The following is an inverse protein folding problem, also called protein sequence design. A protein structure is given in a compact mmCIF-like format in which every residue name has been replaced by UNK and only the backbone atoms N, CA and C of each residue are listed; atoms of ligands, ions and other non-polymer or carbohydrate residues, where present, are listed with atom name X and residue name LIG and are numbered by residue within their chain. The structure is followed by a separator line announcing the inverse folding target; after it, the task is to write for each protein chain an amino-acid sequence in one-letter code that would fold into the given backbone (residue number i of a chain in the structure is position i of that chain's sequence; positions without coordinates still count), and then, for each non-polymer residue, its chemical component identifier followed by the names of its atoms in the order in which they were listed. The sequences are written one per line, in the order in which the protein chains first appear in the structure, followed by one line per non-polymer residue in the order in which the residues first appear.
data_IF_806508195867
#
_entry.id   IF_806508195867
#
_cell.length_a   1.000
_cell.length_b   1.000
_cell.length_c   1.000
_cell.angle_alpha   90.00
_cell.angle_beta   90.00
_cell.angle_gamma   90.00
#
_symmetry.space_group_name_H-M   'P 1'
#
loop_
_entity.id
_entity.type
_entity.pdbx_description
1 polymer ?
#
# COMPACT_ATOMS: atom_id res chain seq x y z
N UNK A 1 -0.51 -20.91 -22.63
CA UNK A 1 0.16 -20.26 -21.49
C UNK A 1 0.51 -18.03 -21.26
N UNK A 2 -0.04 -18.18 -19.62
CA UNK A 2 -1.03 -16.67 -19.21
C UNK A 2 0.09 -16.68 -18.81
N UNK A 3 0.50 -15.72 -18.40
CA UNK A 3 2.31 -14.40 -17.77
C UNK A 3 0.99 -13.92 -16.69
N UNK A 4 -0.04 -13.98 -17.03
CA UNK A 4 -0.94 -12.98 -15.81
C UNK A 4 -1.37 -13.70 -14.81
N UNK A 5 -0.92 -13.62 -13.44
CA UNK A 5 -1.58 -14.51 -11.95
C UNK A 5 -1.26 -15.45 -11.90
N UNK A 6 0.44 -15.96 -12.46
CA UNK A 6 0.64 -17.17 -12.29
C UNK A 6 0.41 -17.75 -10.63
N UNK A 7 0.10 -18.76 -9.96
CA UNK A 7 -0.17 -18.65 -9.22
C UNK A 7 0.57 -18.47 -7.45
N UNK A 8 1.43 -19.45 -8.05
CA UNK A 8 2.88 -19.12 -6.95
C UNK A 8 3.47 -17.82 -6.74
N UNK A 9 3.71 -16.73 -8.15
CA UNK A 9 3.73 -15.78 -7.19
C UNK A 9 2.65 -14.48 -7.53
N UNK A 10 1.47 -14.67 -7.27
CA UNK A 10 0.55 -14.13 -6.64
C UNK A 10 0.87 -14.37 -5.16
N UNK A 11 0.81 -15.97 -5.11
CA UNK A 11 0.87 -16.19 -3.78
C UNK A 11 2.08 -15.15 -2.41
N UNK A 12 3.32 -15.65 -3.35
CA UNK A 12 4.36 -14.87 -2.72
C UNK A 12 4.45 -13.72 -2.25
N UNK A 13 3.92 -12.95 -4.06
CA UNK A 13 3.77 -11.21 -3.23
C UNK A 13 2.13 -11.03 -2.73
N UNK A 14 1.99 -11.52 -2.23
CA UNK A 14 0.13 -11.69 -1.42
C UNK A 14 0.69 -11.76 0.19
N UNK A 15 2.16 -12.64 0.16
CA UNK A 15 2.53 -13.06 1.15
C UNK A 15 2.86 -11.56 1.91
N UNK A 16 3.67 -11.13 1.16
CA UNK A 16 5.04 -10.02 1.19
C UNK A 16 3.84 -8.43 1.48
N UNK A 17 2.66 -8.21 0.83
CA UNK A 17 2.14 -7.53 1.04
C UNK A 17 1.82 -7.49 2.24
N UNK A 18 1.28 -8.10 3.02
CA UNK A 18 0.99 -9.27 4.03
C UNK A 18 1.49 -8.29 5.29
N UNK A 19 3.00 -9.04 5.07
CA UNK A 19 4.42 -8.54 5.86
C UNK A 19 4.49 -6.87 5.52
N UNK A 20 3.54 -6.24 4.68
CA UNK A 20 4.23 -4.85 4.50
C UNK A 20 2.81 -4.25 5.58
N UNK A 21 1.76 -4.78 5.48
CA UNK A 21 0.76 -4.13 6.21
C UNK A 21 1.26 -4.38 7.24
N UNK A 22 1.27 -5.48 8.28
CA UNK A 22 1.57 -6.02 9.56
C UNK A 22 2.79 -4.70 9.80
N UNK A 23 3.81 -4.42 9.14
CA UNK A 23 4.77 -3.83 9.36
C UNK A 23 4.50 -2.48 9.01
N UNK A 24 3.27 -1.77 8.90
CA UNK A 24 2.87 -0.56 8.27
C UNK A 24 2.28 -0.05 9.68
N UNK A 25 1.14 -1.21 10.28
CA UNK A 25 0.25 -0.63 11.31
C UNK A 25 0.86 -1.04 12.56
N UNK A 26 2.42 -1.54 12.87
CA UNK A 26 2.95 -1.57 14.24
C UNK A 26 4.17 -0.57 14.22
N UNK A 27 4.57 0.04 13.01
CA UNK A 27 5.10 1.27 12.87
C UNK A 27 6.55 0.04 12.86
N UNK A 28 6.65 -0.50 12.26
CA UNK A 28 8.00 -1.75 12.39
C UNK A 28 9.18 -0.97 10.85
N UNK A 29 9.74 0.13 11.33
CA UNK A 29 10.43 0.86 10.24
C UNK A 29 11.65 -0.06 9.91
N UNK A 30 12.43 -0.75 10.45
CA UNK A 30 12.91 -1.68 9.72
C UNK A 30 12.71 -2.54 8.52
N UNK A 31 11.47 -2.69 8.82
CA UNK A 31 10.73 -3.77 7.92
C UNK A 31 10.52 -2.79 6.74
N UNK A 32 9.79 -1.91 6.86
CA UNK A 32 9.13 -0.88 5.89
C UNK A 32 10.11 -0.67 4.89
N UNK A 33 11.62 -0.32 6.05
CA UNK A 33 12.52 0.10 4.87
C UNK A 33 13.60 -1.36 4.06
N UNK A 34 13.41 -2.46 4.23
CA UNK A 34 13.84 -3.62 3.91
C UNK A 34 12.74 -3.66 2.40
N UNK A 35 11.49 -3.54 2.66
CA UNK A 35 10.34 -3.90 1.58
C UNK A 35 10.47 -3.10 0.31
N UNK A 36 10.84 -1.75 0.78
CA UNK A 36 10.84 -0.51 -0.96
C UNK A 36 12.19 -0.85 -0.94
N UNK A 37 12.79 -0.61 -2.10
CA UNK A 37 13.83 -0.49 -2.99
C UNK A 37 14.64 0.55 -2.11
N UNK A 38 15.92 0.02 -2.38
CA UNK A 38 16.99 1.35 -1.85
C UNK A 38 17.37 2.00 -3.04
N UNK A 39 16.73 2.55 -4.07
CA UNK A 39 17.60 3.20 -5.36
C UNK A 39 16.96 4.74 -4.92
N UNK A 40 17.50 5.54 -6.00
CA UNK A 40 16.81 6.88 -6.16
C UNK A 40 16.32 7.39 -6.94
N UNK A 41 15.55 6.40 -7.40
CA UNK A 41 14.65 6.69 -8.45
C UNK A 41 12.92 5.95 -7.43
N UNK A 42 13.12 4.67 -7.05
CA UNK A 42 12.02 5.06 -6.12
C UNK A 42 10.78 6.14 -5.23
N UNK A 43 10.02 5.87 -5.62
CA UNK A 43 8.93 7.21 -5.55
C UNK A 43 7.57 6.60 -4.55
N UNK A 44 7.80 7.72 -3.48
CA UNK A 44 6.42 7.40 -2.47
C UNK A 44 5.46 8.99 -2.58
N UNK A 45 4.35 8.54 -3.05
CA UNK A 45 3.71 10.03 -2.39
C UNK A 45 2.69 9.45 -1.53
N UNK A 46 2.31 10.04 -0.52
CA UNK A 46 2.09 9.54 0.72
C UNK A 46 0.52 10.84 0.88
N UNK A 47 -0.17 10.73 2.04
CA UNK A 47 -1.55 11.76 1.82
C UNK A 47 -1.03 13.12 1.53
N UNK A 48 0.04 13.73 2.52
CA UNK A 48 0.69 15.05 2.95
C UNK A 48 2.18 15.07 2.58
N UNK A 49 2.80 14.19 1.95
CA UNK A 49 4.29 14.09 1.02
C UNK A 49 4.64 13.46 -0.41
N UNK A 50 5.78 14.11 -0.78
CA UNK A 50 6.02 13.48 -2.06
C UNK A 50 7.43 12.71 -1.90
N UNK A 51 8.04 12.11 -1.83
CA UNK A 51 8.93 11.53 -1.47
C UNK A 51 10.19 10.93 -2.40
N UNK A 52 11.06 10.85 -2.20
CA UNK A 52 11.88 10.86 -3.75
C UNK A 52 12.65 10.06 -2.94
N UNK A 53 13.68 8.73 -3.24
CA UNK A 53 14.78 8.05 -3.16
C UNK A 53 14.06 7.41 -1.89
N UNK A 54 15.18 6.07 -1.61
CA UNK A 54 14.94 5.83 -0.62
C UNK A 54 15.35 6.12 0.69
N UNK A 55 16.55 7.15 0.64
CA UNK A 55 16.29 7.64 1.97
C UNK A 55 15.55 8.61 2.61
N UNK A 56 14.98 9.49 1.52
CA UNK A 56 13.46 10.18 1.86
C UNK A 56 12.62 9.81 2.58
N UNK A 57 12.31 8.29 2.09
CA UNK A 57 11.08 7.43 2.50
C UNK A 57 11.83 6.96 3.51
N UNK A 58 12.89 6.72 4.17
CA UNK A 58 13.37 6.37 5.65
C UNK A 58 13.25 7.27 6.14
N UNK A 59 13.52 8.61 6.24
CA UNK A 59 13.80 9.26 7.26
C UNK A 59 12.23 9.91 6.97
N UNK A 60 11.77 9.70 6.62
CA UNK A 60 10.13 9.96 6.71
C UNK A 60 9.67 8.89 7.87
N UNK A 61 9.84 7.86 7.44
CA UNK A 61 10.01 6.70 8.26
C UNK A 61 9.75 6.82 9.80
N UNK A 62 11.00 7.01 9.57
CA UNK A 62 11.53 7.28 11.44
C UNK A 62 11.32 8.79 11.90
N UNK A 63 10.54 9.75 11.24
CA UNK A 63 9.99 10.55 11.76
C UNK A 63 8.79 10.70 12.45
N UNK A 64 8.17 10.23 11.58
CA UNK A 64 6.64 9.54 11.67
C UNK A 64 6.25 8.92 13.06
N UNK A 65 5.41 10.10 14.03
CA UNK A 65 4.97 9.26 15.33
C UNK A 65 4.53 7.87 15.11
N UNK A 66 4.30 6.79 15.53
CA UNK A 66 4.15 6.02 16.03
C UNK A 66 2.64 5.40 16.41
N UNK A 67 1.90 6.60 15.96
CA UNK A 67 0.33 6.72 16.55
C UNK A 67 -0.53 6.76 15.30
N UNK A 68 -1.96 6.33 15.60
CA UNK A 68 -3.02 6.19 14.56
C UNK A 68 -2.54 5.88 13.28
N UNK A 69 -1.68 4.35 13.39
CA UNK A 69 -1.64 3.71 12.13
C UNK A 69 -2.57 2.94 11.57
N UNK A 70 -3.26 2.52 12.80
CA UNK A 70 -4.22 1.24 12.65
C UNK A 70 -5.17 1.70 11.61
N UNK A 71 -5.58 0.44 10.56
CA UNK A 71 -6.74 0.77 9.64
C UNK A 71 -6.99 -0.98 8.88
N UNK A 72 -7.99 -0.53 8.24
CA UNK A 72 -8.86 -1.66 8.23
C UNK A 72 -9.04 -1.74 6.53
N UNK A 73 -7.92 -2.89 6.22
CA UNK A 73 -8.24 -3.94 4.62
C UNK A 73 -9.51 -4.02 4.34
N UNK A 74 -9.91 -3.41 3.46
CA UNK A 74 -11.53 -3.23 3.12
C UNK A 74 -11.33 -4.39 1.56
N UNK A 75 -10.69 -3.68 0.33
CA UNK A 75 -10.62 -4.48 -0.55
C UNK A 75 -8.51 -4.76 -0.65
N UNK A 76 -7.99 -5.67 -1.12
CA UNK A 76 -6.37 -6.00 -1.90
C UNK A 76 -7.33 -6.55 -2.64
N UNK A 77 -6.19 -6.35 -3.67
CA UNK A 77 -6.18 -7.28 -5.02
C UNK A 77 -4.67 -6.99 -5.42
N UNK A 78 -4.08 -8.21 -6.04
CA UNK A 78 -2.58 -8.90 -6.26
C UNK A 78 -2.85 -8.99 -7.59
N UNK A 79 -2.29 -8.44 -8.32
CA UNK A 79 -2.23 -8.54 -9.96
C UNK A 79 -0.40 -8.83 -10.34
N UNK A 80 -0.01 -9.81 -11.03
CA UNK A 80 0.81 -10.27 -11.47
C UNK A 80 1.50 -10.46 -12.62
N UNK A 81 2.53 -10.08 -13.05
CA UNK A 81 2.80 -10.18 -14.42
C UNK A 81 4.12 -10.89 -14.88
N UNK A 82 4.33 -12.23 -15.30
CA UNK A 82 5.32 -13.26 -15.60
C UNK A 82 6.06 -13.39 -13.71
N UNK A 83 7.23 -13.33 -13.79
CA UNK A 83 7.55 -14.15 -12.58
C UNK A 83 8.13 -12.33 -11.43
N UNK A 84 8.41 -11.90 -11.72
CA UNK A 84 9.34 -10.67 -11.22
C UNK A 84 8.50 -9.37 -11.39
N UNK A 85 7.12 -9.05 -11.93
CA UNK A 85 6.61 -8.07 -11.49
C UNK A 85 4.87 -8.00 -11.19
N UNK A 86 4.65 -6.90 -10.17
CA UNK A 86 3.05 -7.18 -9.62
C UNK A 86 3.01 -5.79 -8.98
N UNK A 87 2.24 -5.65 -9.56
CA UNK A 87 0.88 -4.53 -8.32
C UNK A 87 0.32 -5.03 -7.65
N UNK A 88 0.13 -4.12 -6.21
CA UNK A 88 -1.25 -4.27 -5.48
C UNK A 88 -1.86 -3.02 -4.75
N UNK A 89 -3.14 -3.15 -5.30
CA UNK A 89 -4.02 -2.20 -4.74
C UNK A 89 -4.94 -2.08 -3.60
N UNK A 90 -5.05 -1.53 -2.52
CA UNK A 90 -5.58 -1.45 -1.39
C UNK A 90 -6.69 -0.56 -1.29
N UNK A 91 -8.25 -0.80 -1.21
CA UNK A 91 -8.89 0.44 -0.33
C UNK A 91 -8.64 0.00 1.54
N UNK A 92 -8.72 1.17 1.90
CA UNK A 92 -8.87 1.35 3.38
C UNK A 92 -9.48 1.99 3.62
N UNK A 93 -9.78 2.02 5.07
CA UNK A 93 -10.56 2.65 5.94
C UNK A 93 -9.80 2.81 7.12
N UNK A 94 -9.48 4.10 7.59
CA UNK A 94 -8.94 5.15 8.70
C UNK A 94 -9.63 5.69 9.59
N UNK A 95 -9.40 5.98 10.65
CA UNK A 95 -9.80 7.03 11.40
C UNK A 95 -8.54 8.48 10.86
N UNK A 96 -9.83 9.32 10.67
CA UNK A 96 -8.43 11.08 10.83
C UNK A 96 -8.88 11.97 11.31
N UNK A 97 -8.70 12.56 12.84
CA UNK A 97 -9.17 13.46 13.76
C UNK A 97 -10.50 12.89 14.12
N UNK A 98 -10.67 11.61 13.85
CA UNK A 98 -11.92 10.72 14.83
C UNK A 98 -12.80 10.66 13.98
N UNK A 99 -12.89 11.17 12.25
CA UNK A 99 -14.00 10.70 11.16
C UNK A 99 -13.31 9.42 10.42
N UNK A 100 -13.92 8.23 9.91
CA UNK A 100 -13.49 7.51 9.30
C UNK A 100 -13.59 7.99 7.88
N UNK A 101 -12.26 7.21 7.22
CA UNK A 101 -12.23 7.88 5.70
C UNK A 101 -11.82 6.80 4.97
N UNK A 102 -12.34 6.77 3.59
CA UNK A 102 -11.97 5.81 2.93
C UNK A 102 -10.71 6.31 2.16
N UNK A 103 -9.63 4.99 2.41
CA UNK A 103 -8.17 5.12 1.32
C UNK A 103 -7.94 4.56 0.70
N UNK A 104 -7.11 4.92 -0.40
CA UNK A 104 -6.30 4.12 -1.87
C UNK A 104 -5.19 4.02 -1.76
N UNK A 105 -4.45 2.56 -2.06
CA UNK A 105 -2.59 2.82 -1.79
C UNK A 105 -2.57 1.92 -3.21
N UNK A 106 -1.55 2.14 -4.23
CA UNK A 106 -1.40 1.49 -5.18
C UNK A 106 -0.01 0.85 -4.94
N UNK A 107 0.47 -0.12 -5.20
CA UNK A 107 2.09 0.03 -5.13
C UNK A 107 2.26 -1.37 -6.46
N UNK A 108 3.63 -0.83 -7.12
CA UNK A 108 4.51 -1.55 -7.79
C UNK A 108 5.64 -2.63 -7.36
N UNK A 109 5.47 -3.58 -7.24
CA UNK A 109 6.83 -3.98 -7.06
C UNK A 109 7.20 -4.96 -8.25
N UNK A 110 8.38 -5.26 -8.11
CA UNK A 110 9.85 -5.69 -8.78
C UNK A 110 10.52 -6.41 -7.69
N UNK A 111 10.57 -7.97 -9.15
CA UNK A 111 11.20 -8.88 -8.05
C UNK A 111 13.20 -8.49 -8.52
N UNK A 112 13.24 -8.15 -7.78
CA UNK A 112 15.28 -8.41 -8.53
C UNK A 112 16.11 -9.56 -8.47
N UNK A 113 16.94 -9.47 -9.24
CA UNK A 113 17.61 -10.90 -9.05
C UNK A 113 18.65 -11.42 -8.13
N UNK A 114 18.94 -10.32 -7.40
CA UNK A 114 19.93 -10.38 -5.86
C UNK A 114 19.22 -10.19 -5.02
N UNK A 115 18.07 -9.20 -5.05
CA UNK A 115 17.62 -8.45 -3.32
C UNK A 115 16.35 -9.31 -3.44
N UNK A 116 15.85 -9.85 -4.33
CA UNK A 116 14.10 -10.23 -4.44
C UNK A 116 13.15 -9.31 -4.57
N UNK A 117 12.25 -9.15 -3.55
CA UNK A 117 10.91 -8.43 -4.28
C UNK A 117 11.12 -7.21 -3.44
N UNK A 118 10.84 -6.16 -4.09
CA UNK A 118 11.13 -4.80 -3.23
C UNK A 118 9.92 -4.01 -4.03
N UNK A 119 9.22 -2.61 -3.29
CA UNK A 119 8.63 -2.02 -4.06
C UNK A 119 9.34 -0.82 -4.33
N UNK A 120 8.75 -0.32 -5.25
CA UNK A 120 9.38 0.25 -6.52
C UNK A 120 8.87 1.50 -6.40
N UNK A 121 7.38 1.76 -6.54
CA UNK A 121 6.97 2.79 -6.29
C UNK A 121 5.33 3.20 -5.64
N UNK A 122 4.95 3.68 -4.97
CA UNK A 122 3.80 3.63 -4.12
C UNK A 122 3.37 4.82 -4.28
N UNK A 123 1.84 4.98 -3.89
CA UNK A 123 0.88 6.42 -4.05
C UNK A 123 -0.61 5.73 -2.62
N UNK A 124 -0.39 6.44 -1.87
CA UNK A 124 -1.40 6.58 -0.84
C UNK A 124 -2.41 7.83 -0.69
N UNK A 125 -3.58 8.17 -0.51
CA UNK A 125 -4.33 9.20 -0.86
C UNK A 125 -5.89 8.32 0.14
N UNK A 126 -6.45 9.84 0.30
CA UNK A 126 -7.95 9.69 0.49
C UNK A 126 -8.78 10.22 -0.25
N UNK A 127 -9.85 9.30 -0.77
CA UNK A 127 -11.38 10.14 -1.31
C UNK A 127 -11.76 11.17 -0.10
N UNK A 128 -12.10 12.19 -1.15
CA UNK A 128 -12.74 13.27 -0.47
C UNK A 128 -14.05 13.11 0.36
N UNK A 129 -14.09 13.49 2.02
CA UNK A 129 -14.79 12.99 2.94
C UNK A 129 -16.45 12.62 2.53
N UNK A 130 -17.07 13.97 1.96
CA UNK A 130 -18.50 13.69 0.93
C UNK A 130 -18.22 12.73 0.36
N UNK A 131 -17.44 12.38 -1.03
CA UNK A 131 -17.56 11.78 -1.75
C UNK A 131 -17.07 10.02 -1.46
N UNK A 132 -16.41 10.23 -0.35
CA UNK A 132 -16.14 8.60 0.21
C UNK A 132 -17.20 8.04 1.33
N UNK A 133 -18.26 9.08 2.27
CA UNK A 133 -19.12 8.81 2.45
C UNK A 133 -20.52 8.07 1.21
N UNK A 134 -20.48 9.07 0.21
CA UNK A 134 -21.53 8.38 -0.80
C UNK A 134 -21.06 7.11 -1.27
N UNK A 135 -19.69 7.20 -1.63
CA UNK A 135 -19.42 5.92 -2.17
C UNK A 135 -19.87 4.17 -1.22
N UNK A 136 -19.31 4.76 -0.18
CA UNK A 136 -20.07 3.64 1.08
C UNK A 136 -21.85 3.64 1.14
N UNK A 137 -22.31 4.36 1.04
CA UNK A 137 -23.39 4.57 0.88
C UNK A 137 -24.15 3.80 -0.34
N UNK A 138 -23.30 3.64 -1.80
CA UNK A 138 -24.01 3.83 -2.67
C UNK A 138 -23.79 2.06 -2.70
N UNK A 139 -22.24 1.49 -1.87
CA UNK A 139 -22.09 -0.15 -2.14
C UNK A 139 -22.66 -1.09 -0.95
N UNK A 140 -22.72 -0.25 0.24
CA UNK A 140 -23.50 -0.56 0.87
C UNK A 140 -24.63 -0.90 1.22
N UNK A 141 -25.65 -0.50 -0.09
CA UNK A 141 -26.55 0.33 0.32
C UNK A 141 -27.87 -0.73 0.14
N UNK A 142 -28.30 -0.92 0.97
CA UNK A 142 -29.88 -1.17 0.53
C UNK A 142 -30.25 -0.14 0.74
N UNK A 143 -29.78 1.01 0.59
CA UNK A 143 -30.69 2.31 0.92
C UNK A 143 -30.92 2.78 -0.38
N UNK A 144 -31.89 2.34 -1.13
CA UNK A 144 -31.77 3.38 -1.98
C UNK A 144 -32.46 4.47 -1.88
N UNK A 145 -31.97 5.20 -1.26
CA UNK A 145 -32.78 6.64 -1.48
C UNK A 145 -33.00 6.60 -2.56
#
# INVERSE_FOLDING_TARGET
MTLVNRPEVVAELTELYHQYEAALTSNDVPTLTRLFWDGPQVVRFGVGENLYGGDEIKAFRQRRPPTNLAREMLRLQVVTFGADCGSVTLEFRRPVNGIPRLGRQSQMWYRFPDIGWKIVSAHVSFLPEDQGEMLRKSCGSTSPT
#
